data_IF_604399114832
#
_entry.id   IF_604399114832
#
_cell.length_a   1.000
_cell.length_b   1.000
_cell.length_c   1.000
_cell.angle_alpha   90.00
_cell.angle_beta   90.00
_cell.angle_gamma   90.00
#
_symmetry.space_group_name_H-M   'P 1'
#
loop_
_entity.id
_entity.type
_entity.pdbx_description
1 polymer ?
#
# COMPACT_ATOMS: atom_id res chain seq x y z
N UNK A 1 -0.73 10.98 12.91
CA UNK A 1 -1.75 10.33 14.39
C UNK A 1 -3.09 10.91 14.29
N UNK A 2 -3.27 12.14 14.25
CA UNK A 2 -5.14 12.69 14.16
C UNK A 2 -5.65 11.83 12.70
N UNK A 3 -5.00 11.93 11.81
CA UNK A 3 -5.31 11.44 10.38
C UNK A 3 -5.96 9.50 10.39
N UNK A 4 -5.01 9.10 11.31
CA UNK A 4 -6.00 7.67 11.62
C UNK A 4 -7.33 7.30 12.56
N UNK A 5 -7.19 8.46 13.80
CA UNK A 5 -8.12 8.55 14.63
C UNK A 5 -8.91 9.01 13.35
N UNK A 6 -9.50 9.73 12.61
CA UNK A 6 -10.35 10.20 11.97
C UNK A 6 -10.79 9.41 10.90
N UNK A 7 -9.98 8.15 10.35
CA UNK A 7 -10.52 7.02 9.61
C UNK A 7 -11.35 6.38 9.99
N UNK A 8 -10.53 6.04 11.34
CA UNK A 8 -11.32 4.57 12.57
C UNK A 8 -13.01 5.47 12.93
N UNK A 9 -12.73 6.34 12.83
CA UNK A 9 -14.12 7.10 13.96
C UNK A 9 -15.37 6.97 12.41
N UNK A 10 -14.81 7.12 10.88
CA UNK A 10 -15.80 6.97 9.62
C UNK A 10 -15.64 5.41 9.64
N UNK A 11 -15.33 4.62 9.41
CA UNK A 11 -15.26 3.28 9.72
C UNK A 11 -16.21 2.85 11.17
N UNK A 12 -16.16 3.68 12.28
CA UNK A 12 -16.76 2.74 13.25
C UNK A 12 -18.41 3.64 12.74
N UNK A 13 -18.84 4.57 12.25
CA UNK A 13 -19.95 5.02 11.84
C UNK A 13 -20.35 4.20 10.25
N UNK A 14 -19.76 3.03 9.71
CA UNK A 14 -20.34 2.32 9.16
C UNK A 14 -19.85 2.74 7.58
N UNK A 15 -19.05 3.98 7.20
CA UNK A 15 -18.30 4.41 6.07
C UNK A 15 -17.15 3.86 5.41
N UNK A 16 -17.26 3.45 4.66
CA UNK A 16 -16.14 2.95 3.89
C UNK A 16 -14.89 3.70 3.63
N UNK A 17 -14.33 2.77 4.24
CA UNK A 17 -12.65 3.62 4.21
C UNK A 17 -11.62 3.12 3.37
N UNK A 18 -11.15 3.23 1.94
CA UNK A 18 -9.70 2.69 1.78
C UNK A 18 -8.39 3.48 2.27
N UNK A 19 -7.61 2.94 2.71
CA UNK A 19 -6.54 3.52 3.46
C UNK A 19 -5.31 3.24 2.72
N UNK A 20 -4.57 4.07 1.96
CA UNK A 20 -3.53 4.00 1.12
C UNK A 20 -2.17 2.60 1.84
N UNK A 21 -1.83 4.07 2.88
CA UNK A 21 -1.05 3.10 4.29
C UNK A 21 -1.09 1.42 4.29
N UNK A 22 -2.71 1.02 4.93
CA UNK A 22 -2.96 -0.01 5.09
C UNK A 22 -2.41 -0.85 3.57
N UNK A 23 -2.98 -0.31 2.88
CA UNK A 23 -2.42 -1.05 1.46
C UNK A 23 -1.42 -1.49 0.92
N UNK A 24 -0.66 -0.54 1.13
CA UNK A 24 0.87 -0.62 0.98
C UNK A 24 1.38 -1.74 2.36
N UNK A 25 0.86 -1.41 3.15
CA UNK A 25 1.14 -3.04 4.48
C UNK A 25 0.86 -4.24 3.83
N UNK A 26 -0.60 -4.66 2.98
CA UNK A 26 -0.90 -5.83 3.07
C UNK A 26 0.00 -5.99 1.20
N UNK A 27 0.41 -4.93 0.36
CA UNK A 27 1.39 -5.17 -0.84
C UNK A 27 2.53 -5.71 -0.09
N UNK A 28 2.96 -5.19 0.89
CA UNK A 28 4.53 -5.70 1.48
C UNK A 28 4.77 -6.86 2.34
N UNK A 29 3.50 -7.29 3.07
CA UNK A 29 3.33 -8.89 3.62
C UNK A 29 3.99 -9.88 3.02
N UNK A 30 4.28 -11.29 3.75
CA UNK A 30 4.89 -11.77 2.93
C UNK A 30 3.91 -12.97 1.84
N UNK A 31 2.80 -12.61 1.96
CA UNK A 31 2.13 -12.49 0.94
C UNK A 31 1.74 -12.13 -0.27
N UNK A 32 1.94 -10.58 0.24
CA UNK A 32 1.71 -9.21 -0.56
C UNK A 32 1.79 -9.85 -2.12
N UNK A 33 1.58 -8.96 -3.36
CA UNK A 33 1.79 -8.92 -4.57
C UNK A 33 2.91 -8.28 -4.61
N UNK A 34 3.00 -7.21 -4.25
CA UNK A 34 4.13 -6.16 -4.22
C UNK A 34 5.75 -7.49 -3.95
N UNK A 35 5.42 -8.24 -2.97
CA UNK A 35 6.49 -9.16 -2.36
C UNK A 35 7.17 -9.76 -3.40
N UNK A 36 6.01 -10.62 -4.13
CA UNK A 36 6.37 -11.24 -4.97
C UNK A 36 6.85 -10.93 -6.58
N UNK A 37 6.89 -9.54 -6.57
CA UNK A 37 7.13 -9.16 -7.63
C UNK A 37 8.88 -8.56 -7.30
N UNK A 38 8.79 -7.91 -6.13
CA UNK A 38 10.78 -7.38 -5.30
C UNK A 38 11.48 -9.03 -5.28
N UNK A 39 10.29 -10.12 -5.14
CA UNK A 39 11.65 -11.34 -4.61
C UNK A 39 12.17 -11.10 -6.23
N UNK A 40 11.93 -10.91 -7.21
CA UNK A 40 12.51 -10.81 -8.94
C UNK A 40 13.58 -9.89 -8.85
N UNK A 41 13.34 -8.36 -8.48
CA UNK A 41 14.05 -7.34 -9.06
C UNK A 41 14.51 -7.07 -7.58
N UNK A 42 13.93 -6.72 -6.46
CA UNK A 42 15.01 -6.60 -5.11
C UNK A 42 14.70 -7.82 -4.43
N UNK A 43 15.48 -8.35 -4.63
CA UNK A 43 15.40 -9.69 -3.67
C UNK A 43 16.09 -9.47 -1.70
N UNK A 44 17.01 -8.19 -2.30
CA UNK A 44 17.66 -8.33 -1.24
C UNK A 44 16.80 -8.10 0.45
N UNK A 45 15.49 -6.85 -0.66
CA UNK A 45 15.06 -6.12 0.73
C UNK A 45 13.74 -7.02 0.59
N UNK A 46 13.79 -8.83 0.54
CA UNK A 46 12.75 -9.20 0.83
C UNK A 46 12.86 -10.29 2.00
N UNK A 47 12.45 -10.57 2.92
CA UNK A 47 12.71 -11.40 4.24
C UNK A 47 11.70 -12.08 4.44
N UNK A 48 11.86 -13.22 5.46
CA UNK A 48 10.56 -14.34 5.70
C UNK A 48 9.06 -13.37 6.35
N UNK A 49 9.04 -12.33 6.35
CA UNK A 49 7.97 -12.05 6.91
C UNK A 49 7.84 -10.69 5.88
N UNK A 50 8.26 -10.35 4.54
CA UNK A 50 7.99 -9.56 4.05
C UNK A 50 9.09 -8.58 3.28
N UNK A 51 8.44 -7.46 3.28
CA UNK A 51 9.55 -6.96 2.38
C UNK A 51 9.61 -5.71 3.60
N UNK A 52 11.26 -5.82 3.77
CA UNK A 52 11.98 -5.02 5.14
C UNK A 52 12.09 -3.55 3.80
N UNK A 53 11.01 -2.76 5.13
CA UNK A 53 10.84 -0.82 4.70
C UNK A 53 11.92 -0.48 4.82
N UNK A 54 12.59 -0.58 6.27
CA UNK A 54 13.92 0.40 6.39
C UNK A 54 14.96 -0.03 5.72
N UNK A 55 15.59 -1.19 5.09
CA UNK A 55 16.45 -1.58 4.09
C UNK A 55 16.14 -1.01 2.55
N UNK A 56 14.98 -1.25 2.08
CA UNK A 56 14.33 -0.87 1.19
C UNK A 56 14.48 1.24 1.02
N UNK A 57 13.83 1.50 2.42
CA UNK A 57 14.19 2.62 2.06
C UNK A 57 15.76 3.37 2.30
N UNK A 58 16.67 2.25 2.81
CA UNK A 58 18.03 2.87 2.50
C UNK A 58 18.65 2.48 0.74
N UNK A 59 18.08 1.49 0.34
CA UNK A 59 18.42 1.38 -0.86
C UNK A 59 17.43 2.73 -1.83
N UNK A 60 16.82 3.39 -1.30
CA UNK A 60 16.17 4.21 -2.48
C UNK A 60 17.05 5.63 -1.98
N UNK A 61 17.77 5.62 -0.84
CA UNK A 61 18.50 7.02 -0.46
C UNK A 61 19.34 7.24 -1.12
N UNK A 62 20.18 5.95 -1.57
CA UNK A 62 21.77 5.61 -2.05
C UNK A 62 21.07 6.05 -3.66
N UNK A 63 20.14 5.64 -4.19
CA UNK A 63 19.83 5.77 -5.54
C UNK A 63 18.44 5.95 -5.92
N UNK A 64 18.01 7.11 -6.04
CA UNK A 64 16.78 7.61 -6.64
C UNK A 64 16.59 6.64 -7.85
N UNK A 65 16.83 6.03 -8.64
CA UNK A 65 16.15 5.12 -9.90
C UNK A 65 15.64 4.01 -9.20
N UNK A 66 15.89 3.77 -8.12
CA UNK A 66 15.62 2.66 -7.48
C UNK A 66 14.03 2.94 -6.85
N UNK A 67 13.74 4.21 -6.27
CA UNK A 67 12.58 4.96 -6.25
C UNK A 67 11.52 4.83 -7.54
N UNK A 68 12.29 4.98 -8.49
CA UNK A 68 11.16 5.02 -9.80
C UNK A 68 10.79 3.78 -10.14
N UNK A 69 11.42 2.50 -9.54
CA UNK A 69 11.51 1.12 -10.23
C UNK A 69 10.27 0.99 -8.95
N UNK A 70 10.56 1.43 -7.74
CA UNK A 70 9.34 0.79 -6.77
C UNK A 70 8.48 1.31 -6.98
N UNK A 71 7.99 2.80 -7.66
CA UNK A 71 6.51 3.55 -7.55
C UNK A 71 6.28 3.02 -9.23
N UNK A 72 6.88 2.09 -10.27
CA UNK A 72 5.90 1.47 -11.04
C UNK A 72 5.83 0.02 -10.80
N UNK A 73 6.06 -0.25 -9.62
CA UNK A 73 5.87 -1.92 -9.01
C UNK A 73 4.40 -1.49 -8.23
N UNK A 74 4.42 -0.25 -7.71
CA UNK A 74 3.79 -0.20 -6.24
C UNK A 74 2.43 0.26 -7.00
N UNK A 75 2.35 1.30 -7.87
CA UNK A 75 1.46 2.18 -8.36
C UNK A 75 0.67 1.49 -9.07
N UNK A 76 0.99 0.31 -9.91
CA UNK A 76 -0.60 -0.27 -10.47
C UNK A 76 -1.28 -0.88 -9.64
N UNK A 77 -0.47 -2.00 -8.41
CA UNK A 77 -1.09 -2.30 -7.70
C UNK A 77 -2.02 -1.88 -6.61
N UNK A 78 -1.82 -0.40 -6.70
CA UNK A 78 -2.42 0.28 -5.37
C UNK A 78 -3.75 1.16 -6.34
N UNK A 79 -3.74 0.87 -7.42
CA UNK A 79 -4.80 1.96 -8.64
C UNK A 79 -5.84 0.22 -8.59
N UNK A 80 -5.25 -0.67 -8.59
CA UNK A 80 -6.01 -1.84 -8.85
C UNK A 80 -6.61 -1.91 -7.76
N UNK A 81 -6.48 -1.68 -6.28
CA UNK A 81 -6.65 -2.06 -4.86
C UNK A 81 -8.21 -1.09 -4.96
N UNK A 82 -7.71 0.32 -5.41
CA UNK A 82 -8.47 1.44 -5.07
C UNK A 82 -9.86 0.74 -6.22
N UNK A 83 -9.30 0.65 -7.14
CA UNK A 83 -10.59 0.31 -8.20
C UNK A 83 -11.59 -0.65 -8.01
N UNK A 84 -11.30 -1.71 -7.06
CA UNK A 84 -11.29 -2.68 -6.61
C UNK A 84 -12.53 -2.39 -5.20
N UNK A 85 -11.87 -1.59 -4.37
CA UNK A 85 -12.36 -0.58 -3.50
C UNK A 85 -14.23 0.30 -3.95
N UNK A 86 -13.87 0.61 -4.71
CA UNK A 86 -14.88 1.37 -5.18
C UNK A 86 -16.12 0.50 -6.09
N UNK A 87 -15.71 -0.71 -6.69
CA UNK A 87 -16.75 -1.49 -7.73
C UNK A 87 -17.55 -2.13 -6.11
N UNK A 88 -16.61 -2.89 -5.02
CA UNK A 88 -17.30 -3.12 -4.03
C UNK A 88 -18.36 -2.60 -3.65
N UNK A 89 -18.05 -1.27 -3.58
CA UNK A 89 -18.94 0.37 -2.63
C UNK A 89 -19.43 0.72 -3.70
N UNK A 90 -19.98 0.33 -5.03
CA UNK A 90 -20.73 0.94 -5.86
C UNK A 90 -21.97 1.88 -4.96
N UNK A 91 -22.70 0.96 -4.57
CA UNK A 91 -23.73 1.56 -4.01
C UNK A 91 -23.73 2.56 -2.24
N UNK A 92 -22.59 2.39 -1.70
CA UNK A 92 -22.55 3.52 -0.64
C UNK A 92 -23.08 5.14 -1.18
N UNK A 93 -23.39 5.57 -0.44
CA UNK A 93 -23.63 7.04 -0.68
C UNK A 93 -22.13 8.21 -0.43
N UNK A 94 -20.96 7.47 0.45
CA UNK A 94 -20.06 8.15 0.78
C UNK A 94 -18.73 6.90 0.84
N UNK A 95 -17.96 6.98 0.31
CA UNK A 95 -16.48 6.43 0.57
C UNK A 95 -15.66 8.10 0.92
N UNK A 96 -14.74 6.92 1.41
CA UNK A 96 -13.29 7.36 1.87
C UNK A 96 -11.73 7.13 1.37
N UNK A 97 -11.47 7.99 0.96
CA UNK A 97 -9.73 7.95 0.40
C UNK A 97 -9.03 8.10 1.62
N UNK A 98 -8.10 7.54 2.17
CA UNK A 98 -7.05 8.14 3.11
C UNK A 98 -5.86 8.30 2.64
N UNK A 99 -5.14 8.62 1.84
CA UNK A 99 -4.12 9.06 1.10
C UNK A 99 -3.30 10.21 1.95
N UNK A 100 -1.84 10.12 1.84
CA UNK A 100 -0.86 10.76 3.05
C UNK A 100 -0.54 12.08 1.95
#
# INVERSE_FOLDING_TARGET
MGKTTVSNMFKDIGIPVWCADNEVNILYSKEGAATKIFTKNFPNVVTEIGIDKVQLRDMIHKDNDILRKVEKIVHPLLQKSRTDFMELNQKAPIIIFDIP
#
